data_IF_545290305981
#
_entry.id   IF_545290305981
#
_cell.length_a   1.000
_cell.length_b   1.000
_cell.length_c   1.000
_cell.angle_alpha   90.00
_cell.angle_beta   90.00
_cell.angle_gamma   90.00
#
_symmetry.space_group_name_H-M   'P 1'
#
loop_
_entity.id
_entity.type
_entity.pdbx_description
1 polymer ?
#
# COMPACT_ATOMS: atom_id res chain seq x y z
N UNK A 1 16.68 9.22 5.92
CA UNK A 1 16.13 8.63 4.30
C UNK A 1 16.63 9.14 3.12
N UNK A 2 18.02 8.37 2.25
CA UNK A 2 17.82 8.59 0.98
C UNK A 2 16.78 8.52 -0.50
N UNK A 3 16.54 9.75 -0.88
CA UNK A 3 15.84 10.18 -2.02
C UNK A 3 15.39 9.09 -3.25
N UNK A 4 16.67 7.92 -3.38
CA UNK A 4 16.32 6.97 -4.03
C UNK A 4 15.43 5.87 -3.42
N UNK A 5 15.86 5.43 -2.07
CA UNK A 5 14.68 4.70 -0.98
C UNK A 5 13.62 5.30 -1.45
N UNK A 6 12.85 6.31 -1.46
CA UNK A 6 11.70 6.92 -1.80
C UNK A 6 10.97 6.18 -2.90
N UNK A 7 11.86 6.52 -3.65
CA UNK A 7 11.36 6.67 -5.03
C UNK A 7 11.38 4.73 -5.73
N UNK A 8 12.22 4.42 -4.88
CA UNK A 8 12.01 2.69 -5.32
C UNK A 8 10.84 2.33 -4.58
N UNK A 9 10.11 2.47 -3.09
CA UNK A 9 8.93 2.45 -2.58
C UNK A 9 7.79 2.96 -3.60
N UNK A 10 8.01 4.37 -3.58
CA UNK A 10 6.59 5.04 -5.05
C UNK A 10 6.36 3.74 -6.13
N UNK A 11 7.60 3.53 -6.84
CA UNK A 11 7.70 2.74 -7.92
C UNK A 11 7.08 1.00 -7.77
N UNK A 12 7.27 0.67 -6.41
CA UNK A 12 6.68 -0.83 -5.82
C UNK A 12 5.24 -0.31 -5.56
N UNK A 13 4.76 0.78 -5.11
CA UNK A 13 3.51 0.68 -4.71
C UNK A 13 2.78 0.87 -5.43
N UNK A 14 3.20 1.37 -6.82
CA UNK A 14 2.29 1.94 -8.44
C UNK A 14 2.07 0.20 -9.13
N UNK A 15 3.50 -0.56 -8.91
CA UNK A 15 3.28 -1.83 -9.21
C UNK A 15 1.95 -2.39 -8.94
N UNK A 16 1.93 -2.48 -7.02
CA UNK A 16 0.90 -3.06 -6.54
C UNK A 16 -0.43 -2.50 -6.77
N UNK A 17 -0.78 -1.15 -6.78
CA UNK A 17 -2.02 -0.69 -7.48
C UNK A 17 -2.43 -0.94 -8.91
N UNK A 18 -1.92 -1.38 -9.84
CA UNK A 18 -1.93 -2.19 -11.37
C UNK A 18 -1.82 -3.17 -10.99
N UNK A 19 -1.55 -4.16 -10.29
CA UNK A 19 -2.01 -5.34 -9.64
C UNK A 19 -3.09 -5.74 -9.41
N UNK A 20 -3.65 -4.64 -8.27
CA UNK A 20 -5.07 -4.23 -7.67
C UNK A 20 -6.09 -4.10 -8.50
N UNK A 21 -5.77 -3.96 -9.79
CA UNK A 21 -6.95 -3.74 -10.72
C UNK A 21 -7.73 -4.82 -11.84
N UNK A 22 -6.68 -6.05 -11.27
CA UNK A 22 -7.05 -7.51 -11.73
C UNK A 22 -7.53 -8.02 -11.03
N UNK A 23 -7.73 -7.74 -9.49
CA UNK A 23 -8.16 -8.50 -8.12
C UNK A 23 -9.73 -8.13 -8.10
N UNK A 24 -10.52 -9.18 -7.83
CA UNK A 24 -12.04 -8.58 -7.36
C UNK A 24 -11.73 -7.86 -6.23
N UNK A 25 -12.68 -6.92 -5.87
CA UNK A 25 -13.33 -6.09 -4.96
C UNK A 25 -13.30 -6.98 -3.72
N UNK A 26 -14.08 -8.46 -3.69
CA UNK A 26 -13.89 -9.07 -2.80
C UNK A 26 -13.09 -9.69 -2.32
N UNK A 27 -11.67 -9.83 -2.97
CA UNK A 27 -10.57 -10.33 -2.59
C UNK A 27 -9.81 -9.43 -2.25
N UNK A 28 -9.86 -8.09 -2.73
CA UNK A 28 -8.96 -6.55 -2.47
C UNK A 28 -9.55 -6.84 -0.56
N UNK A 29 -10.84 -6.88 -0.10
CA UNK A 29 -11.45 -6.95 0.94
C UNK A 29 -11.66 -7.93 2.17
N UNK A 30 -11.18 -8.88 1.37
CA UNK A 30 -10.95 -10.24 2.72
C UNK A 30 -10.25 -9.92 3.94
N UNK A 31 -10.94 -10.51 4.72
CA UNK A 31 -10.47 -10.56 6.01
C UNK A 31 -9.31 -11.95 6.01
N UNK A 32 -7.69 -10.94 6.33
CA UNK A 32 -6.75 -12.40 6.45
C UNK A 32 -6.08 -12.01 7.86
N UNK A 33 -5.42 -13.12 8.28
CA UNK A 33 -4.89 -13.24 9.45
C UNK A 33 -3.38 -12.64 8.74
N UNK A 34 -2.70 -11.30 9.61
CA UNK A 34 -1.42 -10.86 9.70
C UNK A 34 -1.79 -9.48 9.42
N UNK A 35 -0.99 -8.71 9.72
CA UNK A 35 -1.06 -6.93 9.33
C UNK A 35 -2.06 -6.56 9.76
N UNK A 36 -2.43 -5.50 9.04
CA UNK A 36 -3.80 -4.73 8.84
C UNK A 36 -4.89 -5.53 8.76
N UNK A 37 -5.04 -6.65 8.59
CA UNK A 37 -6.04 -7.56 8.16
C UNK A 37 -7.04 -7.76 6.65
N UNK A 38 -6.59 -6.91 5.75
CA UNK A 38 -6.64 -6.91 3.97
C UNK A 38 -5.66 -6.28 3.63
N UNK A 39 -5.69 -6.59 2.34
CA UNK A 39 -4.43 -5.92 1.26
C UNK A 39 -5.15 -4.74 0.69
N UNK A 40 -6.45 -4.04 0.85
CA UNK A 40 -6.87 -2.96 0.63
C UNK A 40 -6.10 -1.77 2.19
N UNK A 41 -6.88 -2.45 2.87
CA UNK A 41 -6.42 -1.79 4.15
C UNK A 41 -4.95 -1.29 4.38
N UNK A 42 -3.98 -2.86 3.96
CA UNK A 42 -2.61 -2.94 3.77
C UNK A 42 -1.97 -1.45 3.11
N UNK A 43 -2.33 -1.46 1.73
CA UNK A 43 -2.29 -0.31 1.19
C UNK A 43 -2.19 0.84 1.43
N UNK A 44 -3.74 1.14 2.14
CA UNK A 44 -4.58 2.78 2.41
C UNK A 44 -3.27 2.97 3.85
N UNK A 45 -3.37 1.36 4.82
CA UNK A 45 -1.97 2.41 5.94
C UNK A 45 -1.15 2.33 5.34
N UNK A 46 0.17 2.15 4.54
CA UNK A 46 1.43 2.75 3.78
C UNK A 46 0.80 4.13 3.71
N UNK A 47 0.28 4.49 2.78
CA UNK A 47 0.33 5.65 2.11
C UNK A 47 -0.35 6.67 3.25
N UNK A 48 -1.11 6.07 4.05
CA UNK A 48 -1.26 7.10 5.24
C UNK A 48 -0.21 7.07 6.24
N UNK A 49 0.51 6.28 6.42
CA UNK A 49 1.54 6.66 7.60
C UNK A 49 2.73 7.42 6.65
N UNK A 50 2.99 7.37 4.96
CA UNK A 50 4.21 8.31 4.47
C UNK A 50 3.12 9.38 4.59
N UNK A 51 1.98 9.59 4.42
CA UNK A 51 1.46 11.18 4.47
C UNK A 51 1.42 11.70 6.21
N UNK A 52 1.70 10.94 7.06
CA UNK A 52 1.82 11.73 8.44
C UNK A 52 3.18 12.04 8.47
N UNK A 53 4.16 11.20 8.11
CA UNK A 53 5.90 11.63 7.91
C UNK A 53 5.78 12.62 7.28
N UNK A 54 5.35 12.55 6.12
CA UNK A 54 5.48 14.05 5.06
C UNK A 54 5.03 15.42 5.27
N UNK A 55 3.53 15.05 6.01
CA UNK A 55 3.16 16.41 6.86
C UNK A 55 2.86 16.58 8.10
N UNK A 56 4.09 16.24 8.89
CA UNK A 56 3.80 16.55 10.44
C UNK A 56 2.79 17.55 11.21
#
# INVERSE_FOLDING_TARGET
MKLDSFKYNWQVREEWFEWCKDVSNDELLKNRVGGIGSIIKTLFHVVDAEQIWIHP
#
